data_IF_534668230592
#
_entry.id   IF_534668230592
#
_cell.length_a   1.000
_cell.length_b   1.000
_cell.length_c   1.000
_cell.angle_alpha   90.00
_cell.angle_beta   90.00
_cell.angle_gamma   90.00
#
_symmetry.space_group_name_H-M   'P 1'
#
loop_
_entity.id
_entity.type
_entity.pdbx_description
1 polymer ?
#
# COMPACT_ATOMS: atom_id res chain seq x y z
N UNK A 1 4.24 -20.37 40.46
CA UNK A 1 5.50 -19.38 39.95
C UNK A 1 6.34 -20.68 39.46
N UNK A 2 6.10 -19.82 38.29
CA UNK A 2 7.28 -20.54 36.92
C UNK A 2 8.69 -20.24 37.27
N UNK A 3 9.05 -21.15 37.71
CA UNK A 3 11.03 -20.78 38.41
C UNK A 3 11.97 -20.62 36.67
N UNK A 4 12.42 -19.61 36.69
CA UNK A 4 13.53 -19.11 36.36
C UNK A 4 13.89 -20.42 35.00
N UNK A 5 14.50 -21.93 35.61
CA UNK A 5 14.94 -22.99 35.00
C UNK A 5 13.75 -23.74 34.63
N UNK A 6 12.50 -23.90 34.93
CA UNK A 6 11.21 -24.04 34.07
C UNK A 6 11.04 -23.51 32.86
N UNK A 7 11.18 -22.43 32.47
CA UNK A 7 11.14 -21.66 31.18
C UNK A 7 11.88 -21.85 30.11
N UNK A 8 13.31 -21.54 30.42
CA UNK A 8 14.67 -22.06 29.69
C UNK A 8 14.76 -23.44 29.29
N UNK A 9 13.90 -24.53 30.25
CA UNK A 9 14.15 -25.73 29.96
C UNK A 9 13.22 -25.87 28.87
N UNK A 10 12.15 -25.09 28.86
CA UNK A 10 10.73 -25.01 27.30
C UNK A 10 11.18 -24.39 26.52
N UNK A 11 11.66 -23.70 26.45
CA UNK A 11 12.19 -22.74 25.70
C UNK A 11 13.25 -23.95 24.77
N UNK A 12 14.22 -24.36 25.30
CA UNK A 12 15.30 -25.41 25.07
C UNK A 12 14.74 -26.50 23.85
N UNK A 13 13.14 -26.60 24.58
CA UNK A 13 12.81 -28.30 24.38
C UNK A 13 12.15 -27.72 22.97
N UNK A 14 11.62 -26.02 22.73
CA UNK A 14 11.07 -25.46 21.84
C UNK A 14 11.83 -25.75 20.62
N UNK A 15 13.09 -25.15 20.65
CA UNK A 15 14.30 -25.26 19.77
C UNK A 15 14.33 -26.68 19.14
N UNK A 16 14.59 -27.39 20.24
CA UNK A 16 14.90 -29.00 20.12
C UNK A 16 13.72 -29.58 19.18
N UNK A 17 12.56 -29.28 19.11
CA UNK A 17 11.53 -29.88 18.72
C UNK A 17 10.98 -29.41 17.26
N UNK A 18 11.43 -27.96 17.18
CA UNK A 18 11.23 -27.58 15.43
C UNK A 18 9.91 -26.68 15.60
N UNK A 19 9.41 -26.55 16.94
CA UNK A 19 8.39 -25.77 16.67
C UNK A 19 8.11 -24.35 16.29
N UNK A 20 9.46 -23.88 16.04
CA UNK A 20 9.82 -22.45 15.89
C UNK A 20 9.98 -22.01 14.54
N UNK A 21 10.14 -23.29 13.94
CA UNK A 21 10.24 -23.08 12.49
C UNK A 21 8.54 -22.87 11.85
N UNK A 22 7.78 -23.10 12.59
CA UNK A 22 6.11 -22.66 11.81
C UNK A 22 6.16 -20.70 12.09
N UNK A 23 6.49 -20.02 13.39
CA UNK A 23 6.94 -19.26 14.19
C UNK A 23 7.74 -18.15 12.98
N UNK A 24 8.77 -19.28 12.96
CA UNK A 24 9.54 -18.18 12.16
C UNK A 24 9.53 -17.85 11.04
N UNK A 25 8.78 -18.80 10.06
CA UNK A 25 7.70 -18.66 8.94
C UNK A 25 7.20 -17.61 8.71
N UNK A 26 5.97 -17.69 9.94
CA UNK A 26 5.01 -16.48 9.78
C UNK A 26 5.55 -15.49 10.29
N UNK A 27 6.46 -15.26 10.87
CA UNK A 27 6.96 -13.96 11.35
C UNK A 27 7.87 -13.42 10.04
N UNK A 28 8.58 -14.33 9.71
CA UNK A 28 8.55 -13.46 7.58
C UNK A 28 8.12 -13.15 6.95
N UNK A 29 7.21 -14.04 6.64
CA UNK A 29 5.71 -13.74 6.24
C UNK A 29 5.05 -12.23 6.28
N UNK A 30 4.93 -12.05 7.70
CA UNK A 30 4.18 -11.10 8.63
C UNK A 30 5.23 -9.87 8.20
N UNK A 31 6.74 -10.28 7.93
CA UNK A 31 7.27 -9.47 7.91
C UNK A 31 7.34 -8.97 6.34
N UNK A 32 7.26 -9.54 5.55
CA UNK A 32 7.88 -9.34 4.07
C UNK A 32 6.21 -8.41 4.06
N UNK A 33 5.15 -9.02 4.35
CA UNK A 33 3.76 -8.37 4.24
C UNK A 33 4.09 -7.00 4.51
N UNK A 34 4.23 -6.55 5.94
CA UNK A 34 4.28 -5.18 6.18
C UNK A 34 4.99 -4.76 5.60
N UNK A 35 6.60 -5.16 4.96
CA UNK A 35 7.58 -4.44 4.01
C UNK A 35 6.76 -4.29 2.48
N UNK A 36 6.19 -4.87 2.23
CA UNK A 36 5.12 -4.80 0.77
C UNK A 36 4.07 -3.60 0.73
N UNK A 37 3.16 -3.60 2.42
CA UNK A 37 2.52 -2.57 2.62
C UNK A 37 3.25 -1.67 3.06
N UNK A 38 4.14 -1.46 3.24
CA UNK A 38 4.95 -0.31 4.35
C UNK A 38 5.25 1.38 3.67
N UNK A 39 4.87 1.08 2.29
CA UNK A 39 5.02 2.33 1.12
C UNK A 39 4.18 2.28 0.24
N UNK A 40 3.61 3.07 -0.17
CA UNK A 40 3.51 3.56 -1.64
C UNK A 40 3.53 4.71 -2.21
N UNK A 41 4.32 4.04 -3.11
CA UNK A 41 4.56 5.08 -4.31
C UNK A 41 4.47 5.31 -5.39
N UNK A 42 3.73 6.51 -5.59
CA UNK A 42 3.22 6.94 -6.70
C UNK A 42 4.16 7.99 -7.20
N UNK A 43 4.58 7.16 -8.51
CA UNK A 43 4.96 8.37 -9.51
C UNK A 43 4.21 8.60 -10.72
N UNK A 44 4.57 9.63 -10.75
CA UNK A 44 3.43 10.68 -11.98
C UNK A 44 4.51 10.47 -13.13
N UNK A 45 4.63 10.10 -14.05
CA UNK A 45 5.29 10.34 -15.21
C UNK A 45 4.45 11.38 -16.41
N UNK A 46 5.36 11.67 -17.39
CA UNK A 46 4.48 12.77 -18.50
C UNK A 46 3.62 11.98 -19.09
N UNK A 47 4.02 10.86 -19.63
CA UNK A 47 2.69 9.47 -20.41
C UNK A 47 2.19 8.89 -19.76
N UNK A 48 2.54 8.51 -18.60
CA UNK A 48 1.52 7.47 -17.14
C UNK A 48 1.88 7.95 -16.42
N UNK A 49 0.82 7.26 -15.31
CA UNK A 49 0.45 7.15 -13.99
C UNK A 49 0.98 5.88 -13.18
N UNK A 50 2.09 5.62 -12.46
CA UNK A 50 2.79 4.64 -12.13
C UNK A 50 2.66 3.95 -10.73
N UNK A 51 2.23 3.60 -10.46
CA UNK A 51 1.98 3.04 -8.28
C UNK A 51 2.69 1.77 -8.09
N UNK A 52 3.70 2.09 -7.22
CA UNK A 52 3.49 0.30 -6.87
C UNK A 52 4.01 0.31 -5.27
N UNK A 53 3.63 -0.62 -4.44
CA UNK A 53 3.55 -1.19 -3.11
C UNK A 53 5.44 -1.61 -2.74
N UNK A 54 5.89 -1.14 -1.76
CA UNK A 54 7.08 -1.73 -1.24
C UNK A 54 8.05 -1.42 -1.88
N UNK A 55 8.99 -2.41 -2.00
CA UNK A 55 10.23 -2.72 -2.86
C UNK A 55 10.15 -2.51 -4.41
N UNK A 56 8.99 -2.82 -4.87
CA UNK A 56 8.41 -2.26 -6.13
C UNK A 56 7.96 -3.71 -6.94
N UNK A 57 7.61 -4.48 -5.91
CA UNK A 57 7.15 -6.27 -6.44
C UNK A 57 6.00 -6.01 -7.37
N UNK A 58 4.92 -4.90 -6.55
CA UNK A 58 3.64 -4.94 -7.15
C UNK A 58 3.57 -3.19 -8.09
N UNK A 59 4.07 -3.78 -9.33
CA UNK A 59 4.23 -2.20 -10.18
C UNK A 59 2.77 -2.07 -10.86
N UNK A 60 2.04 -1.36 -11.08
CA UNK A 60 0.88 -1.01 -11.80
C UNK A 60 0.82 0.29 -12.39
N UNK A 61 0.95 0.36 -13.73
CA UNK A 61 0.82 1.30 -14.62
C UNK A 61 -0.93 1.78 -15.59
N UNK A 62 -0.71 3.02 -15.64
CA UNK A 62 -1.83 3.52 -16.06
C UNK A 62 -1.72 4.69 -17.33
N UNK A 63 -1.96 4.54 -18.08
CA UNK A 63 -1.52 5.99 -19.34
C UNK A 63 -2.32 7.11 -18.90
N UNK A 64 -1.79 8.57 -19.02
CA UNK A 64 -2.31 9.63 -18.78
C UNK A 64 -3.83 9.74 -19.84
N UNK A 65 -3.50 9.30 -21.01
CA UNK A 65 -4.78 9.53 -21.79
C UNK A 65 -5.45 9.09 -21.90
N UNK A 66 -6.06 7.57 -20.55
CA UNK A 66 -6.58 6.80 -20.27
C UNK A 66 -7.82 7.58 -19.29
N UNK A 67 -7.15 8.53 -18.72
CA UNK A 67 -7.40 9.31 -17.30
C UNK A 67 -8.35 10.10 -17.60
N UNK A 68 -9.23 10.54 -17.29
CA UNK A 68 -10.64 11.53 -17.48
C UNK A 68 -11.03 12.32 -16.61
N UNK A 69 -10.66 11.91 -15.31
CA UNK A 69 -11.03 13.00 -14.43
C UNK A 69 -9.91 12.57 -13.48
N UNK A 70 -9.79 13.78 -12.40
CA UNK A 70 -8.99 13.10 -11.13
C UNK A 70 -9.10 14.39 -10.16
N UNK A 71 -9.63 13.64 -9.30
CA UNK A 71 -10.52 14.36 -8.29
C UNK A 71 -9.49 14.41 -6.52
N UNK A 72 -9.57 14.81 -5.63
CA UNK A 72 -9.01 15.03 -4.28
C UNK A 72 -10.26 14.27 -3.38
N UNK A 73 -10.44 13.00 -3.14
CA UNK A 73 -11.46 12.85 -2.05
C UNK A 73 -11.03 12.16 -0.95
N UNK A 74 -11.89 12.30 -0.22
CA UNK A 74 -11.45 11.18 1.32
C UNK A 74 -12.49 10.39 1.54
N UNK A 75 -11.69 9.11 1.82
CA UNK A 75 -12.26 7.75 1.83
C UNK A 75 -12.73 8.22 3.31
N UNK A 76 -13.66 7.58 3.90
CA UNK A 76 -14.17 7.30 5.11
C UNK A 76 -12.97 6.30 5.74
N UNK A 77 -12.88 6.55 7.08
CA UNK A 77 -12.39 5.51 8.21
C UNK A 77 -12.66 4.21 8.21
N UNK A 78 -13.70 3.65 7.81
CA UNK A 78 -14.30 2.45 7.63
C UNK A 78 -14.30 1.36 6.13
N UNK A 79 -13.21 2.08 5.18
CA UNK A 79 -12.84 1.45 3.93
C UNK A 79 -11.70 0.56 4.54
N UNK A 80 -10.96 1.07 5.57
CA UNK A 80 -9.74 0.43 5.97
C UNK A 80 -8.43 0.74 5.40
N UNK A 81 -7.70 -0.37 5.04
CA UNK A 81 -5.95 -0.14 4.44
C UNK A 81 -5.85 -1.26 3.14
N UNK A 82 -5.34 -1.27 2.51
CA UNK A 82 -4.68 -2.08 1.40
C UNK A 82 -5.09 -1.84 0.53
N UNK A 83 -5.13 -2.66 -0.38
CA UNK A 83 -5.88 -3.10 -2.37
C UNK A 83 -7.19 -3.88 -2.12
N UNK A 84 -7.98 -3.09 -1.81
CA UNK A 84 -9.29 -3.74 -2.42
C UNK A 84 -10.45 -3.15 -3.50
N UNK A 85 -11.61 -3.59 -3.51
CA UNK A 85 -12.57 -2.94 -4.33
C UNK A 85 -13.77 -2.44 -3.58
N UNK A 86 -13.93 -1.17 -3.58
CA UNK A 86 -14.79 -0.19 -3.46
C UNK A 86 -15.86 0.11 -4.22
N UNK A 87 -17.30 0.63 -3.75
CA UNK A 87 -18.63 0.88 -4.76
C UNK A 87 -18.07 2.00 -5.33
N UNK A 88 -17.10 2.43 -5.25
CA UNK A 88 -16.34 3.57 -5.97
C UNK A 88 -14.92 2.96 -7.10
N UNK A 89 -14.94 1.69 -6.95
CA UNK A 89 -13.68 1.22 -7.72
C UNK A 89 -12.70 0.80 -6.91
N UNK A 90 -11.44 0.20 -7.53
CA UNK A 90 -10.62 -0.07 -7.27
C UNK A 90 -9.77 1.03 -5.81
N UNK A 91 -9.50 0.67 -4.35
CA UNK A 91 -8.85 1.77 -3.70
C UNK A 91 -7.75 0.98 -3.00
N UNK A 92 -6.45 2.03 -3.67
CA UNK A 92 -5.19 1.56 -3.25
C UNK A 92 -4.39 2.18 -2.03
N UNK A 93 -4.76 1.50 -0.82
CA UNK A 93 -4.31 2.89 0.43
C UNK A 93 -3.38 2.04 1.28
N UNK A 94 -2.31 2.67 1.77
CA UNK A 94 -1.68 2.51 2.70
C UNK A 94 -1.41 3.08 4.38
N UNK A 95 -1.95 4.51 4.21
CA UNK A 95 -2.30 5.11 5.34
C UNK A 95 -2.99 6.14 5.09
N UNK A 96 -3.26 6.87 6.00
CA UNK A 96 -4.36 8.47 5.69
C UNK A 96 -6.06 7.51 5.75
N UNK A 97 -6.77 8.66 5.42
CA UNK A 97 -8.11 9.02 4.69
C UNK A 97 -8.33 9.91 3.39
N UNK A 98 -6.98 10.20 3.44
CA UNK A 98 -6.88 10.94 2.27
C UNK A 98 -6.27 10.64 0.29
N UNK A 99 -6.73 10.06 -0.70
CA UNK A 99 -6.74 9.86 -1.82
C UNK A 99 -7.34 10.83 -2.86
N UNK A 100 -6.56 10.50 -3.55
CA UNK A 100 -6.63 10.49 -5.63
C UNK A 100 -7.45 9.84 -6.06
N UNK A 101 -8.96 10.40 -6.44
CA UNK A 101 -9.83 9.50 -7.21
C UNK A 101 -9.16 9.79 -8.73
N UNK A 102 -9.30 8.66 -9.58
CA UNK A 102 -8.99 8.92 -10.91
C UNK A 102 -9.95 7.80 -11.68
N UNK A 103 -10.64 8.36 -12.58
CA UNK A 103 -11.42 8.41 -13.41
C UNK A 103 -10.75 8.02 -14.72
N UNK A 104 -11.37 6.70 -15.28
CA UNK A 104 -10.40 6.02 -16.82
C UNK A 104 -11.85 6.21 -17.38
N UNK A 105 -11.10 6.72 -18.87
CA UNK A 105 -12.16 6.26 -20.17
C UNK A 105 -12.98 5.24 -20.21
N UNK A 106 -12.14 4.36 -20.03
CA UNK A 106 -13.36 2.89 -19.94
C UNK A 106 -14.05 3.06 -18.71
N UNK A 107 -14.46 3.82 -18.28
CA UNK A 107 -15.47 3.62 -16.58
C UNK A 107 -15.45 3.23 -15.58
N UNK A 108 -13.60 2.64 -15.93
CA UNK A 108 -13.07 2.31 -14.10
C UNK A 108 -12.79 3.45 -13.27
N UNK A 109 -12.89 3.09 -12.18
CA UNK A 109 -12.38 4.15 -11.22
C UNK A 109 -11.61 3.71 -10.22
N UNK A 110 -10.24 4.42 -10.31
CA UNK A 110 -9.08 4.24 -9.38
C UNK A 110 -9.39 5.38 -8.55
N UNK A 111 -8.92 4.41 -6.97
CA UNK A 111 -8.46 5.62 -6.04
C UNK A 111 -7.12 5.47 -5.14
N UNK A 112 -6.13 6.27 -5.28
CA UNK A 112 -4.54 6.34 -4.72
C UNK A 112 -4.60 7.05 -3.92
N UNK A 113 -4.42 6.40 -2.66
CA UNK A 113 -4.31 6.96 -0.99
C UNK A 113 -3.16 7.75 -0.91
N UNK A 114 -3.06 8.55 -0.96
CA UNK A 114 -1.46 9.77 -0.72
C UNK A 114 -1.97 10.74 0.49
N UNK A 115 -0.81 10.83 1.42
CA UNK A 115 -0.42 11.78 2.75
C UNK A 115 -0.66 13.38 1.76
N UNK A 116 0.06 13.40 0.75
CA UNK A 116 -0.08 14.40 0.02
C UNK A 116 -0.68 14.94 -1.43
N UNK A 117 -2.11 14.39 -1.05
CA UNK A 117 -3.34 14.52 -1.98
C UNK A 117 -3.39 15.22 -2.83
N UNK A 118 -3.33 16.77 -2.24
CA UNK A 118 -3.15 18.22 -2.85
C UNK A 118 -2.42 18.06 -3.77
N UNK A 119 -0.70 17.52 -3.61
CA UNK A 119 0.10 17.91 -4.44
C UNK A 119 -0.06 16.84 -5.90
N UNK A 120 -0.39 15.69 -5.21
CA UNK A 120 -0.47 14.35 -5.76
C UNK A 120 -1.65 15.26 -7.30
N UNK A 121 -2.77 15.97 -6.90
CA UNK A 121 -3.93 16.64 -8.21
C UNK A 121 -3.10 17.36 -8.64
N UNK A 122 -2.35 18.38 -8.20
CA UNK A 122 -1.98 19.23 -8.63
C UNK A 122 -0.75 18.78 -10.21
N UNK A 123 -0.12 17.60 -9.52
CA UNK A 123 0.64 16.81 -10.59
C UNK A 123 0.30 16.41 -11.83
N UNK A 124 -1.01 15.65 -11.38
CA UNK A 124 -1.89 14.95 -12.19
C UNK A 124 -2.54 16.05 -13.28
N UNK A 125 -3.01 17.35 -12.70
CA UNK A 125 -3.58 18.28 -13.82
C UNK A 125 -2.17 19.28 -14.39
N UNK A 126 -1.36 19.36 -13.72
CA UNK A 126 -0.76 20.53 -14.37
C UNK A 126 0.36 20.09 -15.83
N UNK A 127 0.53 18.79 -16.18
CA UNK A 127 1.14 17.95 -17.03
C UNK A 127 2.71 18.12 -17.32
N UNK A 128 3.56 19.17 -15.95
CA UNK A 128 4.77 19.05 -15.96
C UNK A 128 4.67 19.37 -14.35
N UNK A 129 5.79 18.07 -13.75
CA UNK A 129 6.32 18.24 -12.65
C UNK A 129 6.45 16.69 -12.02
N UNK A 130 7.90 16.34 -12.14
CA UNK A 130 8.21 14.79 -11.71
C UNK A 130 8.17 15.19 -9.90
N UNK A 131 7.05 14.71 -9.21
CA UNK A 131 7.11 15.10 -7.60
C UNK A 131 7.10 13.85 -7.38
N UNK A 132 8.20 12.83 -6.53
CA UNK A 132 7.96 11.88 -6.00
C UNK A 132 7.81 11.91 -4.51
N UNK A 133 5.94 11.79 -4.84
CA UNK A 133 5.50 11.81 -3.48
C UNK A 133 5.25 10.34 -2.82
N UNK A 134 5.92 10.44 -1.87
CA UNK A 134 5.90 9.25 -0.95
C UNK A 134 4.98 9.20 -0.04
N UNK A 135 4.14 8.11 0.07
CA UNK A 135 2.82 7.97 1.25
C UNK A 135 3.42 6.76 2.23
#
# INVERSE_FOLDING_TARGET
MITLPGVVGLLIAAWLTGVWFPFALVAVVLAAVSAAFSSLTVEVSPDELVWFFGPGLFRKSVPRSEISLVSPVTNKWWYGWGIHLTPHGWLYNVSGLEAVEIKLWTGRTLRIGSDETEKLVHALRSGWTQTRVGA
#
